data_IF_348205782786
#
_entry.id   IF_348205782786
#
_cell.length_a   1.000
_cell.length_b   1.000
_cell.length_c   1.000
_cell.angle_alpha   90.00
_cell.angle_beta   90.00
_cell.angle_gamma   90.00
#
_symmetry.space_group_name_H-M   'P 1'
#
loop_
_entity.id
_entity.type
_entity.pdbx_description
1 polymer ?
#
# COMPACT_ATOMS: atom_id res chain seq x y z
N UNK A 1 7.10 3.23 -26.27
CA UNK A 1 8.88 3.64 -25.37
C UNK A 1 8.49 2.47 -23.71
N UNK A 2 9.81 2.53 -23.80
CA UNK A 2 10.45 1.88 -22.48
C UNK A 2 9.87 3.01 -21.69
N UNK A 3 9.77 3.00 -20.00
CA UNK A 3 10.09 3.87 -19.02
C UNK A 3 10.60 3.42 -17.91
N UNK A 4 11.08 4.08 -16.68
CA UNK A 4 11.65 3.81 -15.64
C UNK A 4 10.53 4.43 -14.67
N UNK A 5 10.31 4.51 -13.82
CA UNK A 5 9.55 5.34 -12.83
C UNK A 5 10.13 5.40 -11.11
N UNK A 6 10.79 6.24 -10.85
CA UNK A 6 10.76 6.32 -9.62
C UNK A 6 9.58 6.71 -8.53
N UNK A 7 9.54 6.60 -7.46
CA UNK A 7 7.93 6.79 -6.66
C UNK A 7 8.48 7.40 -4.97
N UNK A 8 7.37 8.47 -4.41
CA UNK A 8 7.50 8.30 -3.39
C UNK A 8 5.89 8.24 -3.06
N UNK A 9 5.47 7.97 -2.30
CA UNK A 9 3.88 7.70 -1.57
C UNK A 9 3.66 7.86 -0.39
N UNK A 10 3.19 9.61 -0.46
CA UNK A 10 2.85 9.88 0.98
C UNK A 10 2.01 9.52 1.01
N UNK A 11 1.70 8.46 2.19
CA UNK A 11 0.15 8.14 2.77
C UNK A 11 -0.38 9.04 3.63
N UNK A 12 -1.52 9.56 2.87
CA UNK A 12 -1.94 10.30 3.85
C UNK A 12 -3.11 9.70 4.92
N UNK A 13 -3.93 8.51 4.57
CA UNK A 13 -4.55 7.42 5.33
C UNK A 13 -4.40 6.14 5.16
N UNK A 14 -5.04 5.61 6.38
CA UNK A 14 -5.65 4.19 6.01
C UNK A 14 -7.38 4.39 6.53
N UNK A 15 -7.71 4.45 5.29
CA UNK A 15 -9.34 4.38 5.01
C UNK A 15 -10.32 2.80 5.72
N UNK A 16 -9.34 1.93 5.45
CA UNK A 16 -10.43 0.69 5.61
C UNK A 16 -9.29 -0.73 6.83
N UNK A 17 -8.83 -0.27 7.04
CA UNK A 17 -7.48 -1.31 7.72
C UNK A 17 -8.16 -1.68 8.61
N UNK A 18 -8.17 -3.23 8.51
CA UNK A 18 -9.04 -4.31 9.69
C UNK A 18 -7.84 -5.54 10.15
N UNK A 19 -7.62 -5.81 11.37
CA UNK A 19 -6.80 -6.81 11.67
C UNK A 19 -7.50 -7.78 12.72
N UNK A 20 -8.12 -8.62 12.21
CA UNK A 20 -9.46 -9.65 13.15
C UNK A 20 -8.19 -10.59 13.52
N UNK A 21 -8.12 -10.42 15.28
CA UNK A 21 -7.56 -11.03 16.56
C UNK A 21 -6.34 -9.67 17.13
N UNK A 22 -6.92 -8.70 16.80
CA UNK A 22 -6.39 -7.41 17.60
C UNK A 22 -7.66 -6.74 18.22
N UNK A 23 -7.45 -6.23 19.35
CA UNK A 23 -8.57 -5.74 20.21
C UNK A 23 -8.49 -4.61 20.20
N UNK A 24 -9.72 -3.67 19.99
CA UNK A 24 -9.35 -1.90 19.63
C UNK A 24 -10.27 -0.98 21.74
N UNK A 25 -9.64 -0.52 21.83
CA UNK A 25 -10.13 0.51 22.67
C UNK A 25 -11.56 0.56 22.84
N UNK A 26 -12.64 0.30 23.66
CA UNK A 26 -13.92 0.41 24.10
C UNK A 26 -14.58 1.81 23.20
N UNK A 27 -15.97 1.93 22.50
CA UNK A 27 -16.04 3.26 21.63
C UNK A 27 -15.11 3.03 20.27
N UNK A 28 -14.15 2.31 19.72
CA UNK A 28 -13.44 2.47 18.04
C UNK A 28 -12.89 0.93 17.98
N UNK A 29 -14.28 0.54 18.19
CA UNK A 29 -14.07 -0.75 17.63
C UNK A 29 -14.40 -0.95 16.15
N UNK A 30 -14.74 0.13 15.19
CA UNK A 30 -14.59 0.49 13.80
C UNK A 30 -13.81 1.02 13.42
N UNK A 31 -12.61 2.01 14.01
CA UNK A 31 -11.43 2.61 13.55
C UNK A 31 -10.16 1.93 13.58
N UNK A 32 -9.36 2.03 12.41
CA UNK A 32 -7.74 1.38 12.29
C UNK A 32 -7.02 0.93 13.35
N UNK A 33 -6.99 -0.15 13.75
CA UNK A 33 -5.59 -0.03 14.58
C UNK A 33 -4.17 0.15 14.12
N UNK A 34 -4.35 0.76 12.74
CA UNK A 34 -2.98 1.19 12.25
C UNK A 34 -3.25 2.91 11.69
N UNK A 35 -2.09 3.70 11.80
CA UNK A 35 -1.89 5.01 11.42
C UNK A 35 -0.92 4.94 10.32
N UNK A 36 -1.28 5.87 9.29
CA UNK A 36 0.01 6.58 8.68
C UNK A 36 1.53 6.11 8.63
N UNK A 37 2.42 5.94 8.01
CA UNK A 37 4.08 6.43 8.09
C UNK A 37 3.95 6.71 6.44
N UNK A 38 5.29 7.85 6.45
CA UNK A 38 4.96 8.70 5.97
C UNK A 38 6.59 8.07 5.13
N UNK A 39 6.80 6.42 5.24
CA UNK A 39 7.63 5.94 4.38
C UNK A 39 7.11 4.74 3.49
N UNK A 40 6.60 5.26 2.60
CA UNK A 40 6.36 4.23 1.27
C UNK A 40 7.02 4.91 -0.14
N UNK A 41 7.28 3.82 -0.74
CA UNK A 41 7.91 4.35 -2.09
C UNK A 41 8.52 3.29 -3.25
N UNK A 42 8.79 3.75 -3.66
CA UNK A 42 9.31 2.19 -4.88
C UNK A 42 9.19 2.50 -6.26
N UNK A 43 9.97 2.10 -7.22
CA UNK A 43 9.86 2.32 -8.77
C UNK A 43 8.99 1.11 -9.28
N UNK A 44 9.11 1.16 -10.77
CA UNK A 44 8.58 0.58 -11.86
C UNK A 44 9.31 1.03 -12.83
N UNK A 45 9.12 -0.14 -13.96
CA UNK A 45 9.48 -0.23 -15.02
C UNK A 45 8.27 -0.79 -16.20
N UNK A 46 8.33 -0.14 -17.42
CA UNK A 46 6.77 0.45 -17.38
C UNK A 46 7.30 0.26 -19.24
N UNK A 47 6.04 -0.28 -20.15
CA UNK A 47 6.34 0.17 -21.60
C UNK A 47 4.85 1.48 -22.02
N UNK A 48 4.98 2.04 -23.02
CA UNK A 48 4.13 2.65 -23.04
C UNK A 48 3.54 2.50 -24.69
N UNK A 49 2.23 2.18 -25.00
CA UNK A 49 2.10 2.04 -26.08
C UNK A 49 1.91 3.60 -26.63
N UNK A 50 0.35 3.87 -27.33
CA UNK A 50 -0.74 4.92 -27.16
C UNK A 50 -0.51 5.57 -26.34
N UNK A 51 -1.91 5.52 -25.84
CA UNK A 51 -2.97 5.62 -24.51
C UNK A 51 -2.67 5.06 -23.94
N UNK A 52 -2.46 4.11 -23.88
CA UNK A 52 -1.87 2.34 -22.71
C UNK A 52 -1.00 2.53 -22.43
N UNK A 53 -0.69 2.60 -21.15
CA UNK A 53 1.12 2.27 -19.92
C UNK A 53 0.25 1.05 -19.92
N UNK A 54 1.51 0.13 -19.84
CA UNK A 54 1.44 -0.87 -18.96
C UNK A 54 3.09 -0.96 -17.85
N UNK A 55 3.10 -1.16 -16.41
CA UNK A 55 4.11 -1.28 -15.94
C UNK A 55 4.09 -2.36 -14.67
N UNK A 56 5.11 -2.60 -14.50
CA UNK A 56 5.56 -3.61 -13.41
C UNK A 56 6.09 -2.72 -12.21
N UNK A 57 5.26 -2.46 -11.38
CA UNK A 57 5.95 -1.83 -9.75
C UNK A 57 6.31 -2.74 -8.63
N UNK A 58 7.24 -2.32 -8.07
CA UNK A 58 7.41 -2.63 -6.92
C UNK A 58 7.77 -1.49 -5.46
N UNK A 59 7.45 -2.05 -4.43
CA UNK A 59 6.73 -0.89 -3.22
C UNK A 59 6.90 -1.61 -2.28
N UNK A 60 7.63 -0.41 -1.35
CA UNK A 60 7.55 -0.86 0.42
C UNK A 60 6.91 0.52 0.93
N UNK A 61 5.87 -0.51 2.16
CA UNK A 61 5.20 0.69 2.70
C UNK A 61 5.55 0.37 4.15
N UNK A 62 4.85 0.98 4.99
CA UNK A 62 4.63 0.61 6.81
C UNK A 62 3.80 1.81 7.22
N UNK A 63 2.92 1.07 7.94
CA UNK A 63 1.89 1.96 8.62
C UNK A 63 2.70 1.48 10.26
N UNK A 64 2.18 2.56 11.04
CA UNK A 64 2.37 2.62 12.49
C UNK A 64 1.20 1.87 13.00
N UNK A 65 1.53 1.07 14.19
CA UNK A 65 0.46 1.32 15.51
C UNK A 65 -0.23 2.35 16.01
N UNK A 66 -1.70 2.53 16.11
CA UNK A 66 -2.14 3.51 16.63
C UNK A 66 -2.76 3.30 17.88
N UNK A 67 -2.00 4.07 18.73
CA UNK A 67 -1.72 3.88 20.59
C UNK A 67 -3.18 4.39 21.11
N UNK A 68 -3.67 5.21 20.44
CA UNK A 68 -4.88 5.73 20.80
C UNK A 68 -5.88 4.79 20.27
N UNK A 69 -5.92 3.95 19.50
CA UNK A 69 -7.24 3.07 19.05
C UNK A 69 -6.95 1.56 19.69
N UNK A 70 -5.55 1.09 19.53
CA UNK A 70 -5.39 -0.21 20.37
C UNK A 70 -5.76 -0.38 21.56
N UNK A 71 -6.13 -1.66 22.21
CA UNK A 71 -6.38 -1.80 23.96
C UNK A 71 -5.25 -1.81 24.42
N UNK A 72 -5.49 -1.51 25.76
CA UNK A 72 -3.83 -1.57 26.42
C UNK A 72 -3.54 -2.59 26.53
N UNK A 73 -4.90 -3.58 27.29
CA UNK A 73 -4.75 -5.17 27.15
C UNK A 73 -3.79 -6.02 26.77
N UNK A 74 -3.45 -5.26 25.07
CA UNK A 74 -3.18 -6.02 23.28
C UNK A 74 -1.97 -5.97 23.63
N UNK A 75 -1.03 -6.36 24.60
CA UNK A 75 0.58 -6.12 24.59
C UNK A 75 1.45 -6.54 24.08
N UNK A 76 1.22 -7.33 22.98
CA UNK A 76 2.00 -8.46 21.96
C UNK A 76 1.80 -7.85 20.38
N UNK A 77 0.72 -6.44 20.43
CA UNK A 77 0.86 -5.65 19.15
C UNK A 77 1.87 -4.80 18.28
N UNK A 78 2.82 -5.09 17.15
CA UNK A 78 3.51 -4.95 16.77
C UNK A 78 3.81 -3.11 16.84
N UNK A 79 4.73 -2.78 17.08
CA UNK A 79 4.42 -1.11 16.64
C UNK A 79 4.81 -0.71 15.49
N UNK A 80 4.96 -1.56 14.59
CA UNK A 80 4.43 -1.26 12.48
C UNK A 80 4.24 -2.34 12.19
N UNK A 81 3.31 -2.45 10.71
CA UNK A 81 3.06 -3.49 9.74
C UNK A 81 3.96 -2.71 8.90
N UNK A 82 4.85 -3.57 7.79
CA UNK A 82 5.34 -3.24 6.79
C UNK A 82 4.60 -4.24 5.04
N UNK A 83 4.56 -3.74 4.74
CA UNK A 83 4.22 -4.60 3.57
C UNK A 83 5.13 -4.34 2.25
N UNK A 84 5.84 -4.85 1.76
CA UNK A 84 6.20 -5.15 0.50
C UNK A 84 5.30 -5.92 -0.62
N UNK A 85 5.08 -5.01 -2.04
CA UNK A 85 4.21 -5.72 -2.85
C UNK A 85 4.81 -5.34 -4.23
N UNK A 86 4.27 -6.31 -5.04
CA UNK A 86 4.72 -6.38 -6.28
C UNK A 86 2.99 -6.53 -7.35
N UNK A 87 3.27 -5.63 -8.30
CA UNK A 87 2.08 -5.36 -9.01
C UNK A 87 2.24 -5.35 -10.65
N UNK A 88 1.39 -5.42 -10.99
CA UNK A 88 1.17 -5.34 -12.84
C UNK A 88 0.14 -4.19 -12.70
N UNK A 89 0.22 -2.70 -13.29
CA UNK A 89 -0.12 -1.82 -13.76
C UNK A 89 -0.99 -1.66 -15.08
N UNK A 90 -1.90 -1.09 -15.32
CA UNK A 90 -2.70 -0.70 -16.45
C UNK A 90 -2.56 0.52 -16.25
N UNK A 91 -2.82 1.73 -17.40
CA UNK A 91 -2.71 2.82 -17.06
C UNK A 91 -3.26 3.39 -18.37
N UNK A 92 -4.38 4.34 -18.48
CA UNK A 92 -5.11 5.20 -19.55
C UNK A 92 -4.51 6.46 -19.14
N UNK A 93 -3.93 7.13 -20.18
CA UNK A 93 -3.54 8.63 -20.25
C UNK A 93 -3.90 9.17 -21.59
N UNK A 94 -4.66 10.36 -20.54
CA UNK A 94 -5.56 11.53 -21.47
C UNK A 94 -4.65 12.34 -22.12
N UNK A 95 -4.62 12.28 -23.47
CA UNK A 95 -3.86 13.03 -24.53
C UNK A 95 -4.60 14.35 -24.59
N UNK A 96 -4.24 15.63 -24.14
CA UNK A 96 -4.93 16.78 -24.42
C UNK A 96 -3.98 17.84 -25.28
N UNK A 97 -4.59 18.11 -26.25
CA UNK A 97 -3.84 18.49 -27.65
C UNK A 97 -3.30 19.87 -27.07
N UNK A 98 -1.91 20.25 -27.41
CA UNK A 98 -1.43 21.50 -27.29
C UNK A 98 -1.49 21.73 -25.72
N UNK A 99 -0.92 20.65 -24.78
CA UNK A 99 -0.90 21.18 -23.01
C UNK A 99 0.44 20.18 -22.94
N UNK A 100 1.09 20.46 -22.14
CA UNK A 100 2.39 19.95 -21.61
C UNK A 100 1.95 18.91 -20.32
N UNK A 101 0.48 18.90 -20.05
CA UNK A 101 0.04 18.11 -19.10
C UNK A 101 -0.64 16.31 -19.74
N UNK A 102 -0.26 15.49 -19.22
CA UNK A 102 -1.33 14.19 -19.85
C UNK A 102 -1.70 13.67 -17.97
N UNK A 103 -2.99 14.36 -17.79
CA UNK A 103 -3.95 12.80 -17.16
C UNK A 103 -3.80 11.88 -17.22
N UNK A 104 -3.94 10.93 -16.07
CA UNK A 104 -3.97 9.41 -16.90
C UNK A 104 -4.56 8.76 -15.36
N UNK A 105 -5.05 7.78 -15.98
CA UNK A 105 -5.95 6.72 -14.13
C UNK A 105 -5.65 5.33 -14.70
N UNK A 106 -4.94 4.61 -13.78
CA UNK A 106 -4.50 3.86 -13.38
C UNK A 106 -5.63 2.56 -12.31
N UNK A 107 -5.21 1.34 -12.88
CA UNK A 107 -5.61 0.25 -11.73
C UNK A 107 -4.72 -0.36 -11.95
N UNK A 108 -4.14 -1.61 -11.02
CA UNK A 108 -3.14 -2.33 -10.63
C UNK A 108 -3.35 -3.87 -9.90
N UNK A 109 -2.91 -5.17 -10.04
CA UNK A 109 -3.46 -6.43 -9.36
C UNK A 109 -2.08 -6.91 -9.19
N UNK A 110 -1.59 -7.48 -7.88
CA UNK A 110 -0.51 -8.37 -7.72
C UNK A 110 -0.80 -8.75 -6.53
N UNK A 111 0.67 -9.04 -5.88
CA UNK A 111 0.70 -9.38 -4.48
C UNK A 111 1.44 -8.60 -3.24
N UNK A 112 1.23 -8.85 -2.12
CA UNK A 112 1.51 -8.13 -0.99
C UNK A 112 2.43 -9.30 -0.15
N UNK A 113 3.41 -8.90 0.29
CA UNK A 113 3.99 -9.53 1.40
C UNK A 113 3.80 -8.90 2.49
N UNK A 114 3.56 -9.17 3.34
CA UNK A 114 2.94 -8.18 4.67
C UNK A 114 3.70 -8.71 6.48
N UNK A 115 4.02 -8.17 6.98
CA UNK A 115 4.83 -8.69 8.49
C UNK A 115 3.53 -9.11 9.40
N UNK A 116 3.79 -9.82 10.15
CA UNK A 116 2.98 -9.95 11.03
C UNK A 116 2.61 -8.48 12.36
N UNK A 117 1.81 -8.53 12.06
CA UNK A 117 1.05 -7.87 13.75
C UNK A 117 1.22 -7.54 14.77
N UNK A 118 1.83 -8.85 14.98
CA UNK A 118 1.97 -9.28 16.44
C UNK A 118 3.81 -9.22 16.86
N UNK A 119 4.14 -8.69 17.77
CA UNK A 119 5.70 -9.16 18.38
C UNK A 119 6.18 -9.88 19.23
N UNK A 120 5.18 -10.99 19.28
CA UNK A 120 5.82 -12.01 20.04
C UNK A 120 6.37 -12.47 19.58
N UNK A 121 8.05 -13.18 20.36
CA UNK A 121 8.85 -13.77 20.14
C UNK A 121 8.88 -14.81 19.12
N UNK A 122 7.71 -15.37 19.23
CA UNK A 122 7.97 -16.60 18.63
C UNK A 122 7.45 -16.81 17.15
N UNK A 123 6.56 -15.48 17.02
CA UNK A 123 6.12 -15.18 15.84
C UNK A 123 5.90 -14.00 15.47
N UNK A 124 7.02 -12.99 15.61
CA UNK A 124 6.90 -11.66 14.87
C UNK A 124 8.07 -11.72 13.42
N UNK A 125 8.67 -12.22 13.49
CA UNK A 125 9.51 -12.97 12.11
C UNK A 125 8.51 -13.32 10.85
N UNK A 126 7.33 -13.73 11.26
CA UNK A 126 6.40 -14.39 10.49
C UNK A 126 6.17 -13.56 9.56
N UNK A 127 6.00 -13.64 8.27
CA UNK A 127 5.26 -12.69 7.19
C UNK A 127 4.34 -13.87 6.24
N UNK A 128 3.46 -13.20 5.83
CA UNK A 128 2.21 -13.32 4.87
C UNK A 128 1.97 -12.75 3.59
N UNK A 129 1.61 -13.73 2.47
CA UNK A 129 1.39 -13.09 1.50
C UNK A 129 -0.65 -12.94 1.40
N UNK A 130 -0.66 -11.42 0.72
CA UNK A 130 -1.74 -11.21 0.43
C UNK A 130 -2.55 -10.95 -1.15
N UNK A 131 -3.46 -10.90 -1.56
CA UNK A 131 -3.46 -10.63 -2.87
C UNK A 131 -3.84 -8.76 -3.07
N UNK A 132 -2.73 -8.16 -3.64
CA UNK A 132 -2.96 -6.74 -3.73
C UNK A 132 -3.58 -6.13 -5.07
N UNK A 133 -3.97 -5.07 -4.68
CA UNK A 133 -4.92 -3.67 -5.68
C UNK A 133 -4.73 -3.02 -5.83
N UNK A 134 -4.97 -1.93 -6.21
CA UNK A 134 -4.52 -0.90 -6.80
C UNK A 134 -5.73 0.26 -7.69
N UNK A 135 -5.97 1.67 -7.41
CA UNK A 135 -5.93 2.67 -8.68
C UNK A 135 -5.18 3.62 -8.03
N UNK A 136 -5.08 4.51 -9.30
CA UNK A 136 -4.35 5.91 -9.53
C UNK A 136 -5.02 6.51 -10.21
N UNK A 137 -5.37 7.82 -10.00
CA UNK A 137 -5.31 8.90 -11.03
C UNK A 137 -4.25 9.82 -10.61
N UNK A 138 -4.11 10.82 -11.65
CA UNK A 138 -2.54 12.11 -11.06
C UNK A 138 -3.08 12.57 -12.88
N UNK A 139 -1.83 13.67 -13.04
CA UNK A 139 -1.46 14.60 -14.10
C UNK A 139 0.49 14.04 -14.09
N UNK A 140 0.73 13.82 -15.48
CA UNK A 140 2.04 13.49 -15.55
C UNK A 140 2.25 15.24 -16.41
N UNK A 141 3.83 15.80 -16.31
CA UNK A 141 3.88 17.02 -16.98
C UNK A 141 5.09 16.43 -17.24
N UNK A 142 5.60 17.12 -18.87
CA UNK A 142 6.59 17.06 -19.55
C UNK A 142 7.41 17.72 -19.17
N UNK A 143 8.88 17.90 -18.68
CA UNK A 143 9.66 18.78 -18.49
C UNK A 143 10.75 18.67 -19.62
N UNK A 144 11.44 17.75 -20.19
CA UNK A 144 12.07 17.26 -21.14
C UNK A 144 11.73 16.43 -21.59
N UNK A 145 11.83 15.83 -23.30
CA UNK A 145 11.36 14.84 -24.03
C UNK A 145 11.75 13.31 -22.85
N UNK A 146 12.65 13.29 -22.45
CA UNK A 146 12.70 11.78 -21.32
C UNK A 146 12.59 12.33 -20.21
N UNK A 147 12.31 13.21 -19.64
CA UNK A 147 11.87 13.49 -18.15
C UNK A 147 11.03 13.72 -18.00
N UNK A 148 9.84 13.12 -17.53
CA UNK A 148 8.19 13.20 -16.79
C UNK A 148 8.08 13.27 -15.41
N UNK A 149 7.86 14.64 -14.98
CA UNK A 149 7.20 15.19 -13.42
C UNK A 149 5.97 14.07 -13.64
N UNK A 150 5.52 13.74 -12.14
CA UNK A 150 3.76 13.37 -12.05
C UNK A 150 3.84 13.20 -10.42
N UNK A 151 2.32 13.83 -10.53
CA UNK A 151 1.62 13.70 -9.36
C UNK A 151 0.25 12.95 -9.41
N UNK A 152 0.17 12.60 -8.29
CA UNK A 152 -1.08 11.77 -8.22
C UNK A 152 -1.86 11.36 -7.05
N UNK A 153 -3.12 10.81 -6.99
CA UNK A 153 -3.92 10.40 -5.72
C UNK A 153 -3.54 8.79 -6.16
N UNK A 154 -3.63 8.07 -5.05
CA UNK A 154 -3.22 6.92 -5.29
C UNK A 154 -4.54 5.79 -3.69
N UNK A 155 -5.02 4.84 -4.33
CA UNK A 155 -5.73 4.25 -3.02
C UNK A 155 -4.74 2.58 -3.32
N UNK A 156 -4.40 2.00 -2.34
CA UNK A 156 -3.48 0.41 -2.47
C UNK A 156 -4.98 -0.24 -1.04
N UNK A 157 -4.83 -1.44 -1.42
CA UNK A 157 -5.17 -2.31 -1.23
C UNK A 157 -4.87 -3.68 -1.23
N UNK A 158 -4.46 -4.59 0.24
CA UNK A 158 -4.22 -6.33 0.31
C UNK A 158 -4.74 -6.78 0.96
N UNK A 159 -5.35 -8.16 1.00
CA UNK A 159 -6.01 -8.50 1.69
C UNK A 159 -5.79 -10.30 1.81
N UNK A 160 -6.35 -11.24 2.74
CA UNK A 160 -5.69 -12.66 2.28
C UNK A 160 -4.61 -12.98 3.42
N UNK A 161 -3.95 -11.72 4.01
CA UNK A 161 -2.97 -12.44 4.74
C UNK A 161 -3.30 -12.98 6.18
N UNK A 162 -2.61 -14.07 6.60
CA UNK A 162 -2.69 -14.48 8.31
C UNK A 162 -1.77 -14.69 8.69
N UNK A 163 -1.97 -14.52 10.19
CA UNK A 163 -0.71 -15.08 10.54
C UNK A 163 -1.10 -15.66 12.66
N UNK A 164 -0.07 -16.40 13.00
CA UNK A 164 0.32 -16.25 14.63
C UNK A 164 0.12 -15.59 15.22
N UNK A 165 -0.99 -15.78 16.29
CA UNK A 165 -0.58 -14.02 17.01
C UNK A 165 -0.02 -14.37 18.47
N UNK A 166 0.42 -15.78 19.16
CA UNK A 166 0.91 -15.69 20.51
C UNK A 166 2.27 -16.65 20.16
N UNK A 167 1.95 -17.82 19.54
CA UNK A 167 2.38 -19.22 19.36
C UNK A 167 2.46 -19.32 17.88
N UNK A 168 3.25 -20.18 17.62
CA UNK A 168 3.07 -21.37 16.64
C UNK A 168 1.60 -21.81 16.59
N UNK A 169 1.26 -21.99 15.06
CA UNK A 169 -0.13 -22.73 15.21
C UNK A 169 -1.27 -22.62 15.85
N UNK A 170 -1.75 -21.23 16.53
CA UNK A 170 -2.55 -20.93 17.49
C UNK A 170 -3.44 -20.34 16.50
N UNK A 171 -5.00 -19.51 17.09
CA UNK A 171 -6.54 -19.12 16.59
C UNK A 171 -5.91 -18.21 15.78
N UNK A 172 -4.84 -17.37 15.66
CA UNK A 172 -4.01 -16.73 14.57
C UNK A 172 -4.65 -14.95 14.53
N UNK A 173 -4.23 -14.20 14.08
CA UNK A 173 -4.35 -13.11 13.39
C UNK A 173 -4.85 -13.49 11.82
N UNK A 174 -6.29 -13.40 11.76
CA UNK A 174 -6.59 -13.42 10.24
C UNK A 174 -7.34 -12.07 9.85
N UNK A 175 -7.37 -12.65 8.19
CA UNK A 175 -7.94 -11.72 7.21
C UNK A 175 -7.73 -9.62 7.62
N UNK A 176 -6.07 -10.27 7.86
CA UNK A 176 -5.41 -8.97 7.71
C UNK A 176 -5.33 -7.87 6.40
N UNK A 177 -6.48 -6.97 6.39
CA UNK A 177 -6.28 -6.04 5.69
C UNK A 177 -5.93 -4.64 5.37
N UNK A 178 -4.76 -4.61 4.41
CA UNK A 178 -3.69 -3.48 4.56
C UNK A 178 -4.37 -2.56 3.71
N UNK A 179 -4.92 -1.61 3.76
CA UNK A 179 -5.19 -0.70 3.19
C UNK A 179 -4.60 1.05 3.25
N UNK A 180 -4.16 1.73 2.13
CA UNK A 180 -3.47 2.96 1.87
C UNK A 180 -4.47 3.87 1.18
N UNK A 181 -4.20 5.13 0.98
CA UNK A 181 -4.74 6.21 0.51
C UNK A 181 -3.74 7.39 0.76
N UNK A 182 -3.20 8.05 -0.61
CA UNK A 182 -2.11 8.55 -0.63
C UNK A 182 -1.86 9.62 -1.62
N UNK A 183 -0.84 10.15 -2.07
CA UNK A 183 -0.08 11.07 -2.83
C UNK A 183 0.79 10.30 -3.38
N UNK A 184 1.10 9.91 -5.01
CA UNK A 184 2.32 9.74 -5.48
C UNK A 184 2.83 10.60 -6.33
N UNK A 185 4.35 11.19 -6.34
CA UNK A 185 5.16 11.84 -6.70
C UNK A 185 6.38 11.43 -6.89
#
# INVERSE_FOLDING_TARGET
SYYVRLQYNGEILPLYTKVEGITNVTGKEKDSPLTRSFIAGGGAFGYKMDDIRVDVEGLYSQLAKDTAVVNTSETNVADSLTAFSGLVNVYYDIAIEDMPITPYVGVGVGAAYISNPSKADAVKDQKGFGFAYQAKAGVSYDVTPEIKLFAGARYFGSYGASFDKAAKDDAGIKNVLYSTVGAEA
#
